data_IF_060422767235
#
_entry.id   IF_060422767235
#
_cell.length_a   1.000
_cell.length_b   1.000
_cell.length_c   1.000
_cell.angle_alpha   90.00
_cell.angle_beta   90.00
_cell.angle_gamma   90.00
#
_symmetry.space_group_name_H-M   'P 1'
#
loop_
_entity.id
_entity.type
_entity.pdbx_description
1 polymer ?
#
# COMPACT_ATOMS: atom_id res chain seq x y z
N UNK A 1 21.03 -28.11 -102.25
CA UNK A 1 21.87 -28.88 -101.64
C UNK A 1 22.74 -27.98 -100.98
N UNK A 2 22.76 -28.09 -99.82
CA UNK A 2 22.29 -28.87 -98.43
C UNK A 2 22.21 -28.30 -97.11
N UNK A 3 20.98 -29.01 -96.41
CA UNK A 3 20.82 -28.87 -94.97
C UNK A 3 22.02 -29.41 -94.38
N UNK A 4 21.86 -28.60 -93.05
CA UNK A 4 22.31 -28.94 -91.61
C UNK A 4 22.36 -27.53 -90.80
N UNK A 5 21.41 -27.56 -89.60
CA UNK A 5 20.97 -28.15 -88.78
C UNK A 5 22.41 -28.12 -87.39
N UNK A 6 22.44 -27.73 -86.44
CA UNK A 6 21.75 -27.61 -85.34
C UNK A 6 21.85 -26.58 -84.23
N UNK A 7 20.84 -25.93 -84.06
CA UNK A 7 20.95 -25.76 -81.93
C UNK A 7 22.08 -25.04 -80.83
N UNK A 8 21.91 -23.95 -80.63
CA UNK A 8 21.94 -23.90 -79.43
C UNK A 8 21.07 -22.62 -78.77
N UNK A 9 20.46 -22.70 -77.97
CA UNK A 9 19.46 -21.93 -76.95
C UNK A 9 20.44 -21.75 -75.99
N UNK A 10 19.89 -20.20 -75.46
CA UNK A 10 19.30 -19.74 -74.31
C UNK A 10 19.21 -18.41 -74.06
N UNK A 11 18.29 -17.58 -74.56
CA UNK A 11 17.23 -16.50 -73.72
C UNK A 11 18.22 -15.54 -73.02
N UNK A 12 19.06 -14.22 -73.78
CA UNK A 12 19.29 -13.18 -73.18
C UNK A 12 18.31 -12.57 -72.39
N UNK A 13 18.92 -12.67 -70.93
CA UNK A 13 17.98 -11.91 -69.91
C UNK A 13 17.47 -10.56 -69.93
N UNK A 14 16.23 -10.16 -69.65
CA UNK A 14 15.74 -8.54 -69.42
C UNK A 14 16.29 -7.71 -68.30
N UNK A 15 16.61 -6.72 -68.87
CA UNK A 15 16.44 -5.46 -67.81
C UNK A 15 15.67 -5.93 -67.28
N UNK A 16 16.32 -5.45 -65.77
CA UNK A 16 15.70 -4.06 -64.56
C UNK A 16 17.09 -3.30 -64.34
N UNK A 17 16.89 -2.17 -65.01
CA UNK A 17 17.09 -1.22 -64.20
C UNK A 17 16.50 -0.70 -62.80
N UNK A 18 16.62 -0.77 -61.62
CA UNK A 18 16.11 -0.67 -60.39
C UNK A 18 16.94 -0.81 -59.58
N UNK A 19 17.42 0.22 -58.29
CA UNK A 19 17.89 0.19 -56.95
C UNK A 19 19.14 -0.39 -56.81
N UNK A 20 20.47 0.05 -56.84
CA UNK A 20 21.99 0.38 -56.69
C UNK A 20 21.08 1.68 -55.90
N UNK A 21 20.33 1.47 -55.25
CA UNK A 21 20.28 1.93 -53.36
C UNK A 21 20.67 0.39 -52.78
N UNK A 22 21.88 0.40 -52.49
CA UNK A 22 22.54 -0.19 -51.64
C UNK A 22 22.11 0.56 -50.24
N UNK A 23 21.31 0.33 -49.92
CA UNK A 23 20.71 0.49 -48.55
C UNK A 23 21.25 -0.68 -48.04
N UNK A 24 22.29 -0.01 -47.77
CA UNK A 24 22.99 -0.72 -46.49
C UNK A 24 22.38 -0.29 -45.56
N UNK A 25 21.19 -0.70 -45.10
CA UNK A 25 20.62 -1.06 -43.77
C UNK A 25 21.65 -1.65 -42.80
N UNK A 26 22.19 -0.62 -42.47
CA UNK A 26 23.23 -0.74 -41.61
C UNK A 26 22.61 -1.05 -40.29
N UNK A 27 22.42 -2.59 -39.89
CA UNK A 27 22.48 -3.14 -38.56
C UNK A 27 22.69 -2.59 -37.85
N UNK A 28 22.04 -1.11 -37.68
CA UNK A 28 22.19 -0.32 -36.28
C UNK A 28 22.01 -1.62 -35.09
N UNK A 29 22.85 -2.08 -34.42
CA UNK A 29 22.35 -2.95 -33.62
C UNK A 29 21.92 -2.04 -32.47
N UNK A 30 20.58 -2.44 -32.05
CA UNK A 30 20.07 -1.94 -31.31
C UNK A 30 21.08 -1.77 -29.61
N UNK A 31 21.45 -0.80 -29.46
CA UNK A 31 22.16 -0.75 -27.75
C UNK A 31 21.55 -1.49 -27.03
N UNK A 32 21.60 -2.75 -26.16
CA UNK A 32 20.84 -3.05 -25.10
C UNK A 32 20.28 -2.59 -24.72
N UNK A 33 18.98 -3.00 -24.03
CA UNK A 33 18.15 -2.19 -23.84
C UNK A 33 17.89 -1.96 -22.63
N UNK A 34 18.19 -0.52 -22.20
CA UNK A 34 18.58 0.05 -21.06
C UNK A 34 17.76 -0.66 -20.01
N UNK A 35 18.58 -1.20 -18.72
CA UNK A 35 17.79 -1.99 -17.41
C UNK A 35 17.05 -0.89 -17.22
N UNK A 36 15.91 -2.03 -15.92
CA UNK A 36 15.04 -0.57 -15.53
C UNK A 36 15.31 0.41 -14.63
N UNK A 37 16.53 0.11 -14.29
CA UNK A 37 16.94 0.73 -12.98
C UNK A 37 17.93 1.79 -13.91
N UNK A 38 18.34 2.19 -15.60
CA UNK A 38 18.75 2.60 -16.36
C UNK A 38 17.82 3.64 -16.47
N UNK A 39 16.61 3.30 -17.01
CA UNK A 39 15.41 4.14 -17.34
C UNK A 39 14.91 4.54 -16.43
N UNK A 40 14.70 4.20 -14.90
CA UNK A 40 14.35 4.51 -13.29
C UNK A 40 15.00 5.59 -12.90
N UNK A 41 16.14 5.76 -13.18
CA UNK A 41 17.04 6.94 -12.84
C UNK A 41 17.34 7.69 -14.03
N UNK A 42 17.04 7.67 -14.97
CA UNK A 42 16.95 8.57 -15.72
C UNK A 42 15.63 9.36 -16.07
N UNK A 43 14.77 9.08 -15.83
CA UNK A 43 13.58 9.48 -15.72
C UNK A 43 13.23 10.24 -14.81
N UNK A 44 13.90 9.88 -13.15
CA UNK A 44 13.37 10.02 -11.67
C UNK A 44 12.80 11.50 -11.77
N UNK A 45 13.17 12.61 -12.68
CA UNK A 45 12.11 13.79 -12.79
C UNK A 45 11.36 14.05 -13.48
N UNK A 46 10.99 13.17 -14.62
CA UNK A 46 10.00 13.43 -15.74
C UNK A 46 8.99 13.75 -15.16
N UNK A 47 7.85 14.77 -15.83
CA UNK A 47 6.83 15.28 -15.11
C UNK A 47 5.82 14.33 -14.56
N UNK A 48 5.64 12.90 -15.72
CA UNK A 48 4.50 11.87 -15.67
C UNK A 48 5.12 11.06 -13.90
N UNK A 49 5.85 10.60 -14.04
CA UNK A 49 6.92 9.88 -12.92
C UNK A 49 6.59 10.52 -11.60
N UNK A 50 6.62 11.70 -11.61
CA UNK A 50 6.39 12.74 -10.74
C UNK A 50 5.21 12.82 -9.99
N UNK A 51 4.30 13.35 -10.81
CA UNK A 51 2.59 12.48 -10.70
C UNK A 51 2.57 11.34 -10.53
N UNK A 52 2.71 10.52 -10.58
CA UNK A 52 2.50 9.04 -10.62
C UNK A 52 3.41 8.84 -9.03
N UNK A 53 4.49 8.68 -8.53
CA UNK A 53 4.80 8.74 -6.94
C UNK A 53 4.38 9.91 -6.18
N UNK A 54 3.52 11.06 -6.92
CA UNK A 54 2.42 11.89 -5.66
C UNK A 54 1.11 11.56 -5.37
N UNK A 55 0.60 10.64 -6.85
CA UNK A 55 -0.32 9.55 -6.72
C UNK A 55 -0.28 8.23 -6.03
N UNK A 56 0.74 7.65 -6.19
CA UNK A 56 1.20 6.61 -5.46
C UNK A 56 1.56 6.88 -3.38
N UNK A 57 2.12 7.90 -3.57
CA UNK A 57 2.17 8.45 -1.89
C UNK A 57 1.28 8.98 -1.26
N UNK A 58 -0.26 9.50 -2.30
CA UNK A 58 -1.25 10.15 -1.27
C UNK A 58 -1.89 8.67 -1.54
N UNK A 59 -2.30 7.25 -2.39
CA UNK A 59 -2.54 6.27 -2.00
C UNK A 59 -2.18 5.28 -0.67
N UNK A 60 -0.47 5.65 -0.97
CA UNK A 60 -0.17 4.88 0.47
C UNK A 60 -0.36 5.45 1.71
N UNK A 61 -0.69 6.56 1.78
CA UNK A 61 -1.13 7.36 2.99
C UNK A 61 -1.82 7.05 3.47
N UNK A 62 -3.65 6.76 2.40
CA UNK A 62 -4.72 6.61 3.14
C UNK A 62 -4.85 5.33 3.15
N UNK A 63 -4.22 4.10 2.50
CA UNK A 63 -4.35 3.00 2.97
C UNK A 63 -3.88 2.40 4.16
N UNK A 64 -2.31 3.67 4.53
CA UNK A 64 -1.72 3.20 5.80
C UNK A 64 -3.40 3.75 6.60
N UNK A 65 -3.82 4.39 6.69
CA UNK A 65 -4.76 5.09 7.70
C UNK A 65 -5.94 3.72 7.61
N UNK A 66 -6.39 3.35 6.55
CA UNK A 66 -7.60 2.45 6.41
C UNK A 66 -6.98 1.43 7.54
N UNK A 67 -5.48 1.04 7.09
CA UNK A 67 -4.84 0.04 8.21
C UNK A 67 -4.85 -0.01 9.54
N UNK A 68 -4.44 1.30 9.88
CA UNK A 68 -4.64 1.64 11.35
C UNK A 68 -6.44 1.48 11.78
N UNK A 69 -7.39 1.90 11.23
CA UNK A 69 -8.79 2.09 11.30
C UNK A 69 -9.56 0.14 11.79
N UNK A 70 -8.81 -0.58 10.59
CA UNK A 70 -9.60 -2.18 10.76
C UNK A 70 -8.75 -2.72 11.85
N UNK A 71 -7.01 -2.20 12.33
CA UNK A 71 -6.40 -2.83 13.14
C UNK A 71 -6.71 -2.66 14.58
N UNK A 72 -7.46 -1.60 14.79
CA UNK A 72 -7.83 -0.35 16.28
C UNK A 72 -9.33 -1.25 16.23
N UNK A 73 -10.30 -1.62 15.35
CA UNK A 73 -11.52 -2.03 15.22
C UNK A 73 -11.55 -3.22 16.02
N UNK A 74 -10.40 -3.93 14.97
CA UNK A 74 -10.22 -5.64 15.07
C UNK A 74 -9.71 -6.20 16.74
N UNK A 75 -9.13 -4.80 17.23
CA UNK A 75 -8.27 -5.12 18.78
C UNK A 75 -9.46 -4.85 19.64
N UNK A 76 -10.47 -3.99 19.42
CA UNK A 76 -11.26 -3.20 19.77
C UNK A 76 -12.39 -4.26 19.86
N UNK A 77 -12.79 -5.34 19.05
CA UNK A 77 -13.47 -6.46 18.64
C UNK A 77 -12.84 -7.52 19.78
N UNK A 78 -11.73 -8.09 19.57
CA UNK A 78 -10.76 -8.94 20.20
C UNK A 78 -11.11 -8.65 22.04
N UNK A 79 -10.88 -7.39 22.28
CA UNK A 79 -10.66 -7.47 23.70
C UNK A 79 -12.42 -7.10 24.24
N UNK A 80 -13.46 -6.69 23.72
CA UNK A 80 -14.74 -6.94 23.90
C UNK A 80 -15.15 -8.53 24.12
N UNK A 81 -15.23 -9.34 23.19
CA UNK A 81 -15.12 -10.25 23.35
C UNK A 81 -13.90 -10.88 24.32
N UNK A 82 -13.23 -11.02 24.82
CA UNK A 82 -11.99 -11.25 25.76
C UNK A 82 -12.74 -10.69 27.19
N UNK A 83 -13.05 -9.53 27.00
CA UNK A 83 -13.74 -9.27 28.36
C UNK A 83 -15.08 -9.66 28.62
N UNK A 84 -16.06 -10.48 27.87
CA UNK A 84 -17.66 -10.58 28.15
C UNK A 84 -17.27 -11.98 28.49
N UNK A 85 -16.68 -12.66 27.80
CA UNK A 85 -16.39 -14.09 28.00
C UNK A 85 -15.43 -14.33 29.67
N UNK A 86 -14.37 -13.89 29.77
CA UNK A 86 -13.54 -14.18 30.52
C UNK A 86 -14.23 -13.16 32.47
N UNK A 87 -14.54 -12.40 31.97
CA UNK A 87 -14.95 -11.00 33.09
C UNK A 87 -16.50 -10.91 33.36
N UNK A 88 -16.98 -11.21 32.28
CA UNK A 88 -18.89 -10.75 32.07
C UNK A 88 -18.51 -9.08 31.94
N UNK A 89 -17.72 -8.56 31.80
CA UNK A 89 -17.76 -7.15 30.93
C UNK A 89 -18.66 -6.88 29.79
N UNK A 90 -19.71 -6.15 29.70
CA UNK A 90 -19.95 -5.53 28.10
C UNK A 90 -19.68 -4.28 28.19
N UNK A 91 -18.71 -3.89 27.60
CA UNK A 91 -17.96 -2.36 26.98
C UNK A 91 -18.82 -2.88 25.61
N UNK A 92 -18.46 -1.28 24.92
CA UNK A 92 -18.88 -0.84 23.62
C UNK A 92 -17.45 -1.37 22.68
N UNK A 93 -17.80 -1.76 21.80
CA UNK A 93 -16.82 -1.57 21.00
C UNK A 93 -16.32 -0.73 20.57
N UNK A 94 -17.25 0.44 19.87
CA UNK A 94 -17.07 1.66 20.12
C UNK A 94 -16.13 2.33 20.59
N UNK A 95 -16.77 2.84 22.13
CA UNK A 95 -15.86 3.02 23.35
C UNK A 95 -14.42 2.53 23.47
N UNK A 96 -14.46 1.07 23.25
CA UNK A 96 -13.02 0.67 23.21
C UNK A 96 -12.02 1.17 22.30
N UNK A 97 -12.49 1.08 20.87
CA UNK A 97 -11.80 2.16 19.71
C UNK A 97 -12.10 3.34 19.97
N UNK A 98 -12.39 3.66 20.77
CA UNK A 98 -11.95 5.74 20.45
C UNK A 98 -11.17 5.32 21.86
N UNK A 99 -10.86 4.35 22.85
CA UNK A 99 -9.81 4.52 23.72
C UNK A 99 -8.89 3.77 23.04
N UNK A 100 -8.75 3.38 21.97
CA UNK A 100 -7.07 2.82 21.55
C UNK A 100 -6.94 3.97 20.64
N UNK A 101 -8.02 4.52 19.84
CA UNK A 101 -7.38 5.62 19.15
C UNK A 101 -6.45 6.97 19.94
N UNK A 102 -7.11 7.18 20.93
CA UNK A 102 -6.29 8.13 21.52
C UNK A 102 -5.06 7.97 21.83
N UNK A 103 -5.05 6.57 22.67
CA UNK A 103 -4.27 5.77 22.85
C UNK A 103 -3.19 6.17 21.52
N UNK A 104 -3.39 5.19 20.33
CA UNK A 104 -2.26 5.14 19.33
C UNK A 104 -2.26 7.00 18.90
N UNK A 105 -2.90 7.66 18.78
CA UNK A 105 -2.08 8.94 18.84
C UNK A 105 -0.87 9.24 19.14
N UNK A 106 -1.46 9.33 20.86
CA UNK A 106 -0.65 9.98 21.88
C UNK A 106 0.60 9.00 21.83
N UNK A 107 1.18 7.68 21.11
CA UNK A 107 2.12 7.01 20.71
C UNK A 107 2.87 7.33 20.03
N UNK A 108 2.38 7.64 19.11
CA UNK A 108 2.88 8.26 17.50
C UNK A 108 2.87 9.61 17.12
N UNK A 109 2.14 11.05 18.04
CA UNK A 109 2.64 12.26 18.12
C UNK A 109 2.54 12.81 19.22
N UNK A 110 3.70 12.25 20.05
CA UNK A 110 3.58 12.81 21.70
C UNK A 110 3.37 14.29 21.85
N UNK A 111 2.76 14.57 22.62
CA UNK A 111 2.76 16.27 22.60
C UNK A 111 4.08 16.78 23.28
N UNK A 112 4.37 17.56 23.07
CA UNK A 112 5.62 18.46 23.97
C UNK A 112 5.79 18.26 24.92
N UNK A 113 4.70 18.32 26.06
CA UNK A 113 4.45 18.65 27.49
C UNK A 113 4.55 17.67 27.99
N UNK A 114 4.13 17.01 29.33
CA UNK A 114 4.33 15.86 30.17
C UNK A 114 2.98 15.61 29.43
N UNK A 115 2.62 13.99 29.67
CA UNK A 115 1.25 13.26 29.53
C UNK A 115 0.82 13.65 31.25
N UNK A 116 -0.65 13.90 30.80
CA UNK A 116 -1.45 13.51 32.47
C UNK A 116 -2.21 12.61 32.16
N UNK A 117 -2.17 11.89 33.40
CA UNK A 117 -2.91 11.06 34.47
C UNK A 117 -4.12 10.36 33.36
N UNK A 118 -4.66 10.99 32.80
CA UNK A 118 -5.61 10.37 31.79
C UNK A 118 -4.70 9.99 30.54
N UNK A 119 -4.36 10.56 29.81
CA UNK A 119 -3.68 10.41 28.45
C UNK A 119 -2.73 9.25 28.87
N UNK A 120 -1.94 9.15 30.14
CA UNK A 120 -1.23 8.42 30.60
C UNK A 120 -2.19 6.59 30.60
N UNK A 121 -3.38 6.67 31.18
CA UNK A 121 -4.44 5.88 31.41
C UNK A 121 -4.92 5.06 29.92
N UNK A 122 -4.45 6.09 28.89
CA UNK A 122 -5.01 5.85 27.37
C UNK A 122 -3.85 4.82 26.72
N UNK A 123 -2.54 5.11 26.71
CA UNK A 123 -1.48 5.17 26.66
C UNK A 123 -1.47 3.31 27.45
N UNK A 124 -1.63 3.18 28.25
CA UNK A 124 -1.37 2.06 29.26
C UNK A 124 -2.16 1.02 28.30
N UNK A 125 -3.91 1.58 28.20
CA UNK A 125 -4.88 0.84 27.88
C UNK A 125 -4.78 0.39 26.44
N UNK A 126 -4.02 1.04 25.28
CA UNK A 126 -3.28 0.77 23.96
C UNK A 126 -2.10 -0.36 24.37
N UNK A 127 -1.34 -0.59 25.23
CA UNK A 127 -0.49 -1.12 25.70
C UNK A 127 -0.99 -2.99 26.23
N UNK A 128 -2.16 -2.58 27.19
CA UNK A 128 -2.75 -4.06 27.36
C UNK A 128 -3.51 -4.34 26.36
N UNK A 129 -4.15 -3.98 25.47
CA UNK A 129 -4.93 -4.68 24.50
C UNK A 129 -4.08 -4.88 23.25
N UNK A 130 -2.63 -4.33 23.13
CA UNK A 130 -1.79 -5.02 21.93
C UNK A 130 -1.16 -6.22 22.64
N UNK A 131 -1.06 -6.07 24.32
CA UNK A 131 -0.62 -7.21 24.61
C UNK A 131 -1.97 -8.88 25.26
N UNK A 132 -3.29 -8.17 24.86
CA UNK A 132 -4.21 -8.64 25.46
C UNK A 132 -4.21 -9.27 27.01
N UNK A 133 -4.11 -8.15 27.48
CA UNK A 133 -4.26 -8.72 29.51
C UNK A 133 -4.91 -7.78 29.32
N UNK A 134 -5.72 -8.68 29.58
CA UNK A 134 -7.31 -8.49 29.88
C UNK A 134 -7.69 -7.97 31.29
N UNK A 135 -7.06 -8.36 32.33
CA UNK A 135 -6.76 -8.27 33.53
C UNK A 135 -6.38 -6.95 34.13
N UNK A 136 -5.50 -5.99 33.35
CA UNK A 136 -5.02 -4.68 33.51
C UNK A 136 -6.05 -4.11 32.65
N UNK A 137 -6.83 -4.52 31.33
CA UNK A 137 -7.51 -3.67 30.84
C UNK A 137 -9.27 -3.48 31.74
N UNK A 138 -9.71 -4.76 32.34
CA UNK A 138 -10.03 -4.51 33.35
C UNK A 138 -10.07 -3.33 34.22
N UNK A 139 -8.89 -3.27 35.19
CA UNK A 139 -8.54 -2.14 36.01
C UNK A 139 -8.49 -0.81 35.46
N UNK A 140 -8.03 -1.08 34.12
CA UNK A 140 -8.43 0.70 33.97
C UNK A 140 -9.58 1.12 33.38
N UNK A 141 -10.14 0.14 32.88
CA UNK A 141 -11.76 0.82 32.93
C UNK A 141 -12.36 1.33 33.68
N UNK A 142 -12.48 0.90 34.46
CA UNK A 142 -12.62 1.81 36.07
C UNK A 142 -12.40 3.38 36.12
N UNK A 143 -11.35 3.90 35.22
CA UNK A 143 -10.99 4.98 35.04
C UNK A 143 -11.44 5.84 33.92
N UNK A 144 -12.19 4.88 32.99
CA UNK A 144 -12.52 5.10 31.60
C UNK A 144 -13.88 4.89 32.00
N UNK A 145 -15.23 5.72 32.40
CA UNK A 145 -16.19 5.73 32.73
C UNK A 145 -17.36 5.66 31.52
N UNK A 146 -17.79 4.52 31.77
CA UNK A 146 -19.17 4.57 30.02
C UNK A 146 -19.18 5.88 30.16
N UNK A 147 -19.53 6.81 28.63
CA UNK A 147 -20.20 7.91 28.51
C UNK A 147 -21.67 7.55 28.41
N UNK A 148 -22.17 8.20 29.19
CA UNK A 148 -23.95 8.32 30.27
C UNK A 148 -24.77 7.45 29.07
N UNK A 149 -24.91 6.34 29.51
CA UNK A 149 -25.84 4.96 29.53
C UNK A 149 -26.34 4.44 30.89
N UNK A 150 -25.86 4.79 31.73
CA UNK A 150 -26.21 4.51 33.43
C UNK A 150 -27.24 5.26 33.96
N UNK A 151 -27.94 6.11 33.14
CA UNK A 151 -28.89 7.57 34.02
C UNK A 151 -30.46 7.12 33.85
N UNK A 152 -30.25 5.80 33.28
CA UNK A 152 -31.76 5.40 32.97
C UNK A 152 -32.50 4.29 34.02
N UNK A 153 -33.12 4.56 34.39
CA UNK A 153 -33.99 3.18 35.75
C UNK A 153 -32.80 2.21 36.21
N UNK A 154 -32.84 2.82 37.58
CA UNK A 154 -32.97 2.07 38.99
C UNK A 154 -34.36 2.57 38.94
N UNK A 155 -35.82 1.99 39.44
CA UNK A 155 -36.88 2.26 39.30
C UNK A 155 -37.76 0.98 39.08
#
# INVERSE_FOLDING_TARGET
MEMEQSESLASSSGQRDSMVLLSEASKLKVLFNPSAGEVHRRERGAPWRVQAEDQISALNAHAKEEQREKRRWGLAKQVQDGLMHNFNVNYGVAELATLLKEGMALKSDPPSRDLTPSEVGQVQFLAAAEKYDLKQIVLLLDKFPKGRAAAGKRQ
#
